data_IF_554551211025
#
_entry.id   IF_554551211025
#
_cell.length_a   1.000
_cell.length_b   1.000
_cell.length_c   1.000
_cell.angle_alpha   90.00
_cell.angle_beta   90.00
_cell.angle_gamma   90.00
#
_symmetry.space_group_name_H-M   'P 1'
#
loop_
_entity.id
_entity.type
_entity.pdbx_description
1 polymer ?
#
# COMPACT_ATOMS: atom_id res chain seq x y z
N UNK A 1 -7.99 -14.98 -7.80
CA UNK A 1 -6.94 -14.30 -8.36
C UNK A 1 -5.97 -14.15 -7.40
N UNK A 2 -5.65 -14.13 -6.06
CA UNK A 2 -4.49 -14.71 -5.21
C UNK A 2 -3.86 -15.96 -5.54
N UNK A 3 -5.11 -17.08 -5.56
CA UNK A 3 -4.45 -18.47 -5.38
C UNK A 3 -3.67 -18.39 -6.74
N UNK A 4 -4.24 -17.66 -7.90
CA UNK A 4 -3.30 -17.99 -9.47
C UNK A 4 -2.36 -17.48 -9.36
N UNK A 5 -2.01 -16.25 -8.79
CA UNK A 5 -0.84 -16.10 -8.65
C UNK A 5 0.50 -16.22 -8.01
N UNK A 6 0.12 -16.89 -6.87
CA UNK A 6 0.61 -18.10 -5.73
C UNK A 6 1.09 -19.41 -6.73
N UNK A 7 -0.08 -19.86 -7.09
CA UNK A 7 0.62 -21.14 -8.59
C UNK A 7 1.44 -20.74 -9.74
N UNK A 8 1.18 -19.74 -9.93
CA UNK A 8 2.11 -19.15 -10.72
C UNK A 8 3.31 -18.69 -10.49
N UNK A 9 3.33 -17.96 -9.56
CA UNK A 9 4.79 -18.23 -8.84
C UNK A 9 5.55 -19.51 -8.26
N UNK A 10 4.70 -20.65 -8.79
CA UNK A 10 5.42 -22.06 -8.52
C UNK A 10 5.32 -22.57 -6.56
N UNK A 11 4.10 -21.75 -6.14
CA UNK A 11 3.81 -22.22 -5.00
C UNK A 11 2.87 -23.31 -5.07
N UNK A 12 2.63 -24.31 -3.95
CA UNK A 12 1.25 -25.43 -3.47
C UNK A 12 0.56 -24.44 -2.97
N UNK A 13 -0.39 -24.42 -3.12
CA UNK A 13 -1.69 -23.53 -2.02
C UNK A 13 -2.42 -24.12 -1.63
N UNK A 14 -3.04 -23.87 -0.26
CA UNK A 14 -4.00 -25.10 0.58
C UNK A 14 -5.04 -23.59 1.10
N UNK A 15 -5.80 -23.81 0.56
CA UNK A 15 -6.89 -23.05 1.74
C UNK A 15 -8.01 -23.40 2.39
N UNK A 16 -8.14 -23.19 3.81
CA UNK A 16 -8.58 -23.79 4.98
C UNK A 16 -9.87 -22.26 5.43
N UNK A 17 -11.09 -23.11 5.92
CA UNK A 17 -11.66 -22.48 6.33
C UNK A 17 -12.64 -23.30 7.53
N UNK A 18 -13.33 -22.15 8.12
CA UNK A 18 -14.17 -22.35 9.31
C UNK A 18 -16.17 -22.08 8.49
N UNK A 19 -16.65 -22.68 8.19
CA UNK A 19 -18.13 -22.13 8.06
C UNK A 19 -18.83 -21.91 9.23
N UNK A 20 -20.19 -21.65 9.52
CA UNK A 20 -21.14 -21.38 10.71
C UNK A 20 -22.56 -22.63 10.09
N UNK A 21 -22.88 -22.54 10.97
CA UNK A 21 -24.27 -23.11 11.11
C UNK A 21 -25.32 -22.95 10.02
N UNK A 22 -25.21 -22.00 9.22
CA UNK A 22 -25.74 -21.33 8.24
C UNK A 22 -25.32 -21.84 6.53
N UNK A 23 -23.97 -22.35 6.76
CA UNK A 23 -22.85 -22.77 5.81
C UNK A 23 -21.87 -21.45 5.05
N UNK A 24 -21.83 -20.23 5.46
CA UNK A 24 -21.02 -19.02 6.01
C UNK A 24 -19.89 -19.31 6.19
N UNK A 25 -18.72 -19.06 4.94
CA UNK A 25 -17.19 -18.79 5.70
C UNK A 25 -17.58 -17.39 6.73
N UNK A 26 -16.49 -17.71 7.62
CA UNK A 26 -16.50 -17.33 8.84
C UNK A 26 -15.32 -17.07 9.26
N UNK A 27 -14.55 -17.34 8.90
CA UNK A 27 -13.04 -17.62 8.79
C UNK A 27 -12.09 -18.29 7.43
N UNK A 28 -11.32 -18.02 6.90
CA UNK A 28 -10.23 -18.51 6.05
C UNK A 28 -8.98 -18.44 6.41
N UNK A 29 -8.05 -19.09 5.81
CA UNK A 29 -6.49 -18.61 5.60
C UNK A 29 -5.86 -19.30 4.20
N UNK A 30 -5.46 -18.40 3.43
CA UNK A 30 -4.39 -18.93 2.28
C UNK A 30 -3.14 -19.43 2.51
N UNK A 31 -2.73 -20.27 2.47
CA UNK A 31 -1.22 -20.90 2.81
C UNK A 31 -0.39 -20.91 1.56
N UNK A 32 0.66 -20.74 1.61
CA UNK A 32 1.56 -20.97 0.69
C UNK A 32 2.50 -22.39 1.23
N UNK A 33 2.36 -23.35 0.69
CA UNK A 33 3.06 -24.41 1.42
C UNK A 33 4.12 -24.88 0.42
N UNK A 34 5.13 -25.25 1.33
CA UNK A 34 6.91 -24.94 0.82
C UNK A 34 7.64 -26.36 1.07
N UNK A 35 7.86 -26.86 0.07
CA UNK A 35 8.73 -28.33 0.49
C UNK A 35 10.31 -27.82 1.33
N UNK A 36 10.72 -28.63 2.67
CA UNK A 36 11.83 -28.36 3.35
C UNK A 36 12.27 -29.27 4.23
N UNK A 37 13.10 -30.31 3.48
CA UNK A 37 13.97 -31.49 4.55
C UNK A 37 12.80 -32.41 4.33
N UNK A 38 11.73 -32.89 3.58
CA UNK A 38 11.15 -33.50 3.68
C UNK A 38 9.25 -33.22 4.54
N UNK A 39 9.55 -32.27 4.96
CA UNK A 39 8.02 -31.68 5.48
C UNK A 39 7.65 -30.68 4.82
N UNK A 40 6.90 -29.89 5.07
CA UNK A 40 6.37 -28.23 4.82
C UNK A 40 6.49 -27.40 5.57
N UNK A 41 7.05 -26.03 5.40
CA UNK A 41 6.68 -24.60 5.80
C UNK A 41 5.26 -24.23 5.25
N UNK A 42 4.36 -23.87 6.34
CA UNK A 42 3.06 -23.31 5.61
C UNK A 42 3.18 -21.39 6.42
N UNK A 43 2.86 -20.90 5.02
CA UNK A 43 2.55 -19.13 5.47
C UNK A 43 1.65 -18.43 5.20
N UNK A 44 1.01 -18.02 5.80
CA UNK A 44 -0.14 -17.43 5.61
C UNK A 44 -0.35 -15.95 5.50
N UNK A 45 0.22 -15.65 4.49
CA UNK A 45 0.15 -13.92 4.57
C UNK A 45 -1.10 -12.95 4.61
N UNK A 46 -1.02 -12.17 5.32
CA UNK A 46 -1.81 -10.77 6.05
C UNK A 46 -3.33 -12.25 6.34
N UNK A 47 -3.23 -13.84 6.89
CA UNK A 47 -4.18 -14.41 7.08
C UNK A 47 -3.46 -15.11 8.96
N UNK A 48 -4.81 -15.92 9.03
CA UNK A 48 -6.38 -15.82 8.74
C UNK A 48 -6.95 -14.76 8.94
N UNK A 49 -8.15 -14.16 7.75
CA UNK A 49 -8.90 -13.34 8.30
C UNK A 49 -10.27 -13.94 8.30
N UNK A 50 -10.40 -13.45 9.84
CA UNK A 50 -11.58 -13.90 10.38
C UNK A 50 -11.83 -12.55 11.16
N UNK A 51 -13.39 -12.39 12.20
CA UNK A 51 -13.17 -11.63 13.44
C UNK A 51 -12.41 -11.74 14.74
N UNK A 52 -11.65 -11.05 14.40
CA UNK A 52 -10.56 -11.19 15.59
C UNK A 52 -11.33 -10.52 17.36
N UNK A 53 -12.26 -9.90 17.27
CA UNK A 53 -12.87 -9.84 18.20
C UNK A 53 -13.72 -10.98 19.31
N UNK A 54 -13.76 -11.76 18.00
CA UNK A 54 -14.33 -13.23 18.66
C UNK A 54 -13.10 -14.06 18.76
N UNK A 55 -12.99 -13.89 20.08
CA UNK A 55 -11.92 -15.19 20.89
C UNK A 55 -12.06 -16.74 20.73
N UNK A 56 -13.67 -16.57 20.54
CA UNK A 56 -13.93 -17.95 20.42
C UNK A 56 -13.47 -18.76 19.03
N UNK A 57 -13.79 -18.14 18.37
CA UNK A 57 -13.19 -18.16 16.64
C UNK A 57 -12.28 -18.76 16.61
N UNK A 58 -11.44 -17.30 17.35
CA UNK A 58 -9.93 -17.69 17.11
C UNK A 58 -9.69 -18.55 17.63
N UNK A 59 -9.86 -19.13 19.05
CA UNK A 59 -9.29 -20.37 19.49
C UNK A 59 -9.99 -21.50 19.16
N UNK A 60 -10.90 -21.67 18.81
CA UNK A 60 -11.53 -22.90 17.68
C UNK A 60 -10.82 -23.03 16.57
N UNK A 61 -10.76 -21.78 15.64
CA UNK A 61 -9.84 -22.09 14.57
C UNK A 61 -8.13 -22.55 14.36
N UNK A 62 -7.51 -22.04 15.88
CA UNK A 62 -6.08 -22.48 15.63
C UNK A 62 -5.98 -23.81 16.04
N UNK A 63 -7.03 -24.44 16.94
CA UNK A 63 -7.06 -25.60 17.67
C UNK A 63 -7.58 -26.90 16.45
N UNK A 64 -8.21 -26.19 15.48
CA UNK A 64 -8.56 -26.80 13.94
C UNK A 64 -7.19 -27.11 12.86
N UNK A 65 -6.47 -25.68 12.81
CA UNK A 65 -5.37 -25.62 12.29
C UNK A 65 -4.50 -26.92 12.59
N UNK A 66 -4.05 -26.29 13.92
CA UNK A 66 -2.65 -26.95 14.51
C UNK A 66 -3.01 -29.01 14.34
N UNK A 67 -4.58 -29.21 14.33
CA UNK A 67 -4.95 -30.85 13.79
C UNK A 67 -4.70 -30.85 12.27
N UNK A 68 -5.06 -30.25 11.60
CA UNK A 68 -4.65 -30.28 9.92
C UNK A 68 -3.07 -30.71 9.66
N UNK A 69 -2.37 -29.58 10.54
CA UNK A 69 -1.08 -29.34 10.02
C UNK A 69 -0.13 -30.46 10.45
N UNK A 70 -0.43 -31.23 11.60
CA UNK A 70 0.10 -31.97 12.42
C UNK A 70 -0.23 -33.14 11.11
N UNK A 71 -1.62 -33.48 10.75
CA UNK A 71 -1.79 -34.62 9.92
C UNK A 71 -0.57 -34.17 8.70
N UNK A 72 -0.76 -32.88 8.13
CA UNK A 72 -0.13 -32.60 6.92
C UNK A 72 1.92 -32.33 6.41
N UNK A 73 2.56 -33.10 7.77
CA UNK A 73 4.09 -32.95 7.80
C UNK A 73 4.15 -31.36 7.77
N UNK A 74 3.86 -30.86 8.55
CA UNK A 74 4.44 -29.62 8.56
C UNK A 74 5.28 -29.35 9.92
N UNK A 75 6.28 -28.50 9.36
CA UNK A 75 7.49 -28.47 10.13
C UNK A 75 7.15 -27.15 11.24
N UNK A 76 7.12 -26.04 10.16
CA UNK A 76 6.50 -25.02 10.98
C UNK A 76 5.43 -24.22 10.82
N UNK A 77 4.61 -23.27 10.91
CA UNK A 77 3.37 -22.50 10.13
C UNK A 77 3.90 -21.22 10.39
N UNK A 78 3.92 -20.54 9.39
CA UNK A 78 4.24 -18.66 10.06
C UNK A 78 3.04 -17.73 9.36
N UNK A 79 2.23 -17.16 10.67
CA UNK A 79 0.76 -16.43 10.53
C UNK A 79 0.97 -15.31 10.69
N UNK A 80 0.60 -14.15 9.60
CA UNK A 80 0.73 -12.97 9.68
C UNK A 80 -0.50 -12.02 9.58
N UNK A 81 -1.22 -12.21 10.67
CA UNK A 81 -3.06 -11.67 10.31
C UNK A 81 -3.06 -10.24 10.29
N UNK A 82 -3.72 -9.72 9.87
CA UNK A 82 -4.04 -8.34 9.70
C UNK A 82 -4.59 -7.91 10.98
N UNK A 83 -4.54 -7.49 11.59
CA UNK A 83 -5.43 -6.72 13.14
C UNK A 83 -4.97 -5.53 13.49
N UNK A 84 -5.65 -5.03 14.31
CA UNK A 84 -5.16 -3.71 15.07
C UNK A 84 -4.60 -4.14 16.41
N UNK A 85 -3.21 -4.07 16.59
CA UNK A 85 -2.95 -4.42 18.25
C UNK A 85 -3.18 -2.83 18.54
N UNK A 86 -2.99 -1.97 18.39
CA UNK A 86 -3.04 -0.60 18.77
C UNK A 86 -2.98 0.49 18.22
N UNK A 87 -3.62 1.47 18.00
CA UNK A 87 -4.00 2.90 17.57
C UNK A 87 -3.17 4.00 17.73
N UNK A 88 -2.57 4.36 16.90
CA UNK A 88 -1.92 6.22 17.45
C UNK A 88 -2.69 7.18 16.76
N UNK A 89 -2.66 8.34 17.41
CA UNK A 89 -2.37 9.41 16.66
C UNK A 89 -0.90 9.97 15.86
N UNK A 90 -1.31 11.00 15.06
CA UNK A 90 0.01 11.33 14.49
C UNK A 90 1.20 12.00 15.42
N UNK A 91 1.08 12.41 16.67
CA UNK A 91 2.08 12.33 17.51
C UNK A 91 2.28 11.05 18.01
N UNK A 92 2.11 10.19 17.72
CA UNK A 92 2.31 9.04 18.44
C UNK A 92 1.55 8.62 19.61
N UNK A 93 0.93 9.27 19.86
CA UNK A 93 -0.02 9.10 21.57
C UNK A 93 -0.86 7.80 21.19
N UNK A 94 -1.31 6.78 21.76
CA UNK A 94 -2.00 5.81 21.97
C UNK A 94 -3.24 5.95 21.90
N UNK A 95 -4.29 6.03 20.84
CA UNK A 95 -5.78 6.12 20.83
C UNK A 95 -6.26 4.71 21.28
N UNK A 96 -5.60 3.56 21.63
CA UNK A 96 -6.67 2.80 22.07
C UNK A 96 -5.84 1.69 23.31
N UNK A 97 -5.91 1.19 23.95
CA UNK A 97 -5.38 0.02 24.39
C UNK A 97 -4.83 -1.25 23.69
N UNK A 98 -3.74 -1.77 24.47
CA UNK A 98 -2.92 -2.72 23.69
C UNK A 98 -3.82 -3.78 23.35
N UNK A 99 -3.60 -4.80 22.80
CA UNK A 99 -4.87 -6.13 22.37
C UNK A 99 -3.53 -7.20 22.80
N UNK A 100 -3.39 -7.21 23.81
CA UNK A 100 -2.61 -8.02 24.49
C UNK A 100 -3.49 -9.60 24.63
N UNK A 101 -4.82 -9.48 24.82
CA UNK A 101 -5.63 -10.81 25.03
C UNK A 101 -5.48 -11.55 23.64
N UNK A 102 -5.98 -11.12 22.51
CA UNK A 102 -5.31 -11.83 21.26
C UNK A 102 -3.97 -12.38 21.17
N UNK A 103 -2.88 -11.60 21.91
CA UNK A 103 -1.41 -12.38 21.61
C UNK A 103 -1.33 -13.35 22.29
N UNK A 104 -1.76 -13.36 23.28
CA UNK A 104 -1.50 -14.62 24.64
C UNK A 104 -2.23 -15.27 24.64
N UNK A 105 -3.94 -15.36 23.21
CA UNK A 105 -4.30 -16.22 22.58
C UNK A 105 -3.40 -17.09 22.24
N UNK A 106 -2.97 -16.88 20.92
CA UNK A 106 -1.84 -17.31 20.17
C UNK A 106 -0.47 -18.02 20.61
N UNK A 107 -0.09 -17.27 21.78
CA UNK A 107 0.92 -17.75 22.33
C UNK A 107 0.25 -19.34 23.61
N UNK A 108 -0.76 -19.45 23.60
CA UNK A 108 -1.30 -20.30 24.69
C UNK A 108 -1.57 -21.68 23.36
N UNK A 109 -1.87 -21.61 22.72
CA UNK A 109 -1.33 -22.43 21.21
C UNK A 109 -0.04 -22.36 20.86
N UNK A 110 0.90 -22.14 21.49
CA UNK A 110 2.26 -22.32 20.63
C UNK A 110 3.12 -21.62 20.09
N UNK A 111 2.03 -20.64 19.36
CA UNK A 111 3.04 -19.34 18.66
C UNK A 111 4.19 -18.56 19.05
N UNK A 112 4.84 -18.80 18.70
CA UNK A 112 5.88 -17.69 19.24
C UNK A 112 5.55 -16.02 18.47
N UNK A 113 5.60 -14.83 19.42
CA UNK A 113 5.65 -13.84 18.96
C UNK A 113 6.54 -13.19 18.91
N UNK A 114 7.37 -12.89 17.37
CA UNK A 114 8.41 -12.14 16.80
C UNK A 114 8.71 -10.84 17.54
N UNK A 115 7.58 -10.40 17.87
CA UNK A 115 7.52 -8.79 18.63
C UNK A 115 7.01 -7.59 17.45
N UNK A 116 7.43 -6.07 17.64
CA UNK A 116 6.87 -5.05 16.93
C UNK A 116 7.85 -4.47 16.34
N UNK A 117 9.03 -4.76 15.57
CA UNK A 117 10.16 -4.63 15.04
C UNK A 117 9.92 -2.92 14.20
N UNK A 118 10.38 -2.40 14.33
CA UNK A 118 10.47 -1.42 13.80
C UNK A 118 11.31 -0.40 12.68
N UNK A 119 12.26 -1.84 12.30
CA UNK A 119 12.75 -1.58 10.75
C UNK A 119 12.14 -2.57 9.75
N UNK A 120 12.62 -2.42 8.56
CA UNK A 120 12.27 -3.05 7.62
C UNK A 120 13.08 -4.43 7.41
N UNK A 121 11.95 -5.67 7.58
CA UNK A 121 12.00 -7.09 7.71
C UNK A 121 11.28 -7.90 6.38
N UNK A 122 12.32 -8.16 5.32
CA UNK A 122 11.57 -8.87 4.41
C UNK A 122 11.29 -10.53 5.14
N UNK A 123 11.44 -10.64 6.40
CA UNK A 123 10.72 -12.13 6.36
C UNK A 123 9.15 -11.55 7.34
N UNK A 124 9.05 -10.87 7.05
CA UNK A 124 7.78 -10.31 8.05
C UNK A 124 6.73 -9.25 7.10
N UNK A 125 5.44 -9.33 6.91
CA UNK A 125 4.71 -7.97 6.55
C UNK A 125 4.72 -6.94 7.24
N UNK A 126 4.68 -5.99 6.81
CA UNK A 126 5.08 -4.38 7.66
C UNK A 126 4.26 -4.33 8.72
N UNK A 127 4.19 -3.86 9.89
CA UNK A 127 3.37 -4.28 11.14
C UNK A 127 3.13 -2.55 11.55
N UNK A 128 4.00 -1.39 11.22
CA UNK A 128 3.62 -0.52 11.07
C UNK A 128 2.74 0.50 10.17
N UNK A 129 1.99 0.74 10.33
CA UNK A 129 1.61 1.18 9.12
C UNK A 129 0.56 2.84 9.08
N UNK A 130 1.22 3.93 8.82
CA UNK A 130 0.21 5.20 8.49
C UNK A 130 -1.16 4.71 7.78
N UNK A 131 -2.46 5.74 8.16
CA UNK A 131 -3.34 5.13 7.77
C UNK A 131 -4.00 6.61 7.49
N UNK A 132 -4.74 6.48 6.06
CA UNK A 132 -5.31 8.10 6.14
C UNK A 132 -7.19 7.58 5.52
N UNK A 133 -7.73 7.72 6.29
CA UNK A 133 -9.06 7.24 6.26
C UNK A 133 -9.49 8.40 5.67
N UNK A 134 -10.42 7.63 4.31
CA UNK A 134 -11.11 8.66 3.46
C UNK A 134 -12.53 8.41 3.10
N UNK A 135 -13.27 8.00 4.20
CA UNK A 135 -14.46 7.48 4.31
C UNK A 135 -15.26 8.76 4.53
N UNK A 136 -16.48 9.43 4.13
CA UNK A 136 -17.09 10.55 3.88
C UNK A 136 -15.84 11.62 3.46
N UNK A 137 -15.04 11.84 3.33
CA UNK A 137 -14.42 12.85 2.35
C UNK A 137 -13.94 13.15 1.40
N UNK A 138 -13.89 14.43 1.10
CA UNK A 138 -13.85 14.78 -0.33
C UNK A 138 -12.64 15.36 -0.84
N UNK A 139 -12.08 15.37 -1.58
CA UNK A 139 -10.81 16.00 -2.15
C UNK A 139 -10.10 16.74 -1.62
N UNK A 140 -11.23 18.10 -1.03
CA UNK A 140 -11.33 19.34 -0.71
C UNK A 140 -10.73 19.27 0.64
N UNK A 141 -11.62 18.40 1.49
CA UNK A 141 -11.59 18.34 3.13
C UNK A 141 -10.23 17.67 3.53
N UNK A 142 -10.18 16.39 2.70
CA UNK A 142 -8.82 15.93 2.47
C UNK A 142 -7.35 17.07 2.83
N UNK A 143 -7.83 17.81 1.70
CA UNK A 143 -6.59 19.00 1.33
C UNK A 143 -6.12 20.27 2.39
N UNK A 144 -7.46 20.41 3.10
CA UNK A 144 -7.60 20.77 4.43
C UNK A 144 -6.64 20.23 5.31
N UNK A 145 -7.43 18.99 5.59
CA UNK A 145 -6.82 18.33 6.95
C UNK A 145 -4.51 18.11 6.45
N UNK A 146 -3.99 18.30 5.37
CA UNK A 146 -3.17 17.94 4.85
C UNK A 146 -2.12 19.25 5.71
N UNK A 147 -1.02 18.42 6.49
CA UNK A 147 -0.08 19.84 6.67
C UNK A 147 0.37 21.10 5.97
N UNK A 148 1.18 22.07 6.23
CA UNK A 148 1.60 22.98 5.19
C UNK A 148 2.79 22.34 3.95
N UNK A 149 3.82 21.14 4.66
CA UNK A 149 4.36 21.29 4.10
C UNK A 149 4.13 20.21 2.33
N UNK A 150 3.30 19.06 2.98
CA UNK A 150 2.43 18.25 1.38
C UNK A 150 1.60 19.04 0.74
N UNK A 151 0.52 20.40 1.48
CA UNK A 151 0.12 21.45 0.74
C UNK A 151 1.34 22.57 -0.39
N UNK A 152 2.12 22.45 0.25
CA UNK A 152 3.20 23.19 -0.82
C UNK A 152 3.48 22.50 -2.13
N UNK A 153 4.10 20.88 -1.49
CA UNK A 153 4.17 20.05 -2.72
C UNK A 153 3.61 19.82 -3.14
N UNK A 154 1.71 19.74 -3.35
CA UNK A 154 1.01 19.48 -4.38
C UNK A 154 0.98 20.99 -5.05
N UNK A 155 0.79 22.02 -4.18
CA UNK A 155 0.95 23.41 -5.14
C UNK A 155 2.08 23.76 -5.99
N UNK A 156 3.40 22.95 -6.16
CA UNK A 156 4.22 22.59 -6.99
C UNK A 156 3.87 22.32 -7.99
N UNK A 157 3.75 20.62 -7.95
CA UNK A 157 3.23 19.33 -8.56
C UNK A 157 2.55 20.63 -9.47
N UNK A 158 1.28 21.18 -9.10
CA UNK A 158 0.16 21.48 -9.95
C UNK A 158 0.72 22.87 -10.81
N UNK A 159 1.96 23.64 -10.04
CA UNK A 159 2.39 24.21 -10.79
C UNK A 159 3.63 24.24 -12.06
N UNK A 160 4.23 22.72 -11.90
CA UNK A 160 4.87 22.18 -12.44
C UNK A 160 4.18 21.50 -14.08
N UNK A 161 3.04 21.78 -13.79
CA UNK A 161 1.89 20.67 -14.94
C UNK A 161 2.05 19.17 -14.30
N UNK A 162 2.02 19.01 -13.40
CA UNK A 162 2.01 17.51 -13.35
C UNK A 162 0.44 17.23 -13.68
N UNK A 163 0.47 15.70 -14.11
CA UNK A 163 -1.17 15.08 -14.40
C UNK A 163 -0.86 14.29 -13.99
N UNK A 164 -1.83 13.54 -14.01
CA UNK A 164 -2.02 12.43 -13.69
C UNK A 164 -3.16 11.26 -14.76
N UNK A 165 -2.56 10.15 -14.81
CA UNK A 165 -3.40 9.08 -16.01
C UNK A 165 -3.44 7.97 -14.89
N UNK A 166 -4.36 7.14 -15.48
CA UNK A 166 -3.98 5.43 -15.63
C UNK A 166 -3.54 4.65 -17.02
N UNK A 167 -2.33 4.14 -16.08
CA UNK A 167 -1.74 3.16 -17.57
C UNK A 167 -3.30 2.42 -18.19
N UNK A 168 -3.61 2.21 -19.39
CA UNK A 168 -3.92 1.08 -19.95
C UNK A 168 -3.26 -0.32 -20.36
N UNK A 169 -3.92 -2.01 -20.16
CA UNK A 169 -3.15 -3.07 -20.22
C UNK A 169 -1.60 -2.60 -21.95
N UNK A 170 -2.03 -1.90 -22.87
CA UNK A 170 -1.44 -2.00 -23.79
C UNK A 170 -0.41 -0.98 -23.42
N UNK A 171 -0.10 -0.04 -22.49
CA UNK A 171 0.83 0.84 -22.26
C UNK A 171 1.72 -0.05 -21.04
N UNK A 172 1.42 -0.68 -20.73
CA UNK A 172 2.19 -1.25 -19.27
C UNK A 172 3.66 -1.74 -19.08
N UNK A 173 3.80 -1.92 -20.70
CA UNK A 173 5.96 -1.47 -20.75
C UNK A 173 6.26 -0.39 -20.80
N UNK A 174 5.46 0.97 -20.25
CA UNK A 174 5.76 2.29 -19.82
C UNK A 174 6.14 1.95 -18.48
N UNK A 175 5.36 1.41 -18.03
CA UNK A 175 5.75 1.05 -16.22
C UNK A 175 6.79 0.26 -15.70
N UNK A 176 6.89 -0.83 -17.21
CA UNK A 176 8.06 -2.00 -16.66
C UNK A 176 9.40 -0.71 -17.01
N UNK A 177 9.12 -0.14 -18.19
CA UNK A 177 10.60 0.68 -18.17
C UNK A 177 11.06 1.56 -17.18
N UNK A 178 10.30 2.09 -16.46
CA UNK A 178 10.24 3.33 -15.34
C UNK A 178 10.47 2.40 -14.20
N UNK A 179 10.13 1.26 -13.92
CA UNK A 179 10.53 0.24 -13.28
C UNK A 179 12.23 -0.03 -12.73
N UNK A 180 12.64 -0.42 -13.98
CA UNK A 180 13.88 -0.95 -14.63
C UNK A 180 15.13 0.27 -14.57
N UNK A 181 14.40 1.29 -14.19
CA UNK A 181 15.29 2.97 -14.43
C UNK A 181 15.08 2.85 -13.17
N UNK A 182 14.47 2.57 -12.59
CA UNK A 182 14.07 2.64 -10.80
C UNK A 182 15.03 2.13 -10.18
N UNK A 183 14.92 0.30 -10.28
CA UNK A 183 15.99 -0.39 -9.46
C UNK A 183 17.19 0.01 -10.38
N UNK A 184 17.83 -0.12 -11.39
CA UNK A 184 19.20 0.75 -12.02
C UNK A 184 20.03 1.74 -10.78
N UNK A 185 19.01 2.57 -10.57
CA UNK A 185 19.14 3.99 -9.58
C UNK A 185 19.31 3.41 -7.82
N UNK A 186 18.75 2.74 -7.42
CA UNK A 186 18.01 2.72 -6.42
C UNK A 186 18.67 1.48 -5.90
N UNK A 187 18.97 0.07 -6.56
CA UNK A 187 19.74 -0.90 -6.38
C UNK A 187 18.71 -2.49 -5.40
N UNK A 188 17.51 -1.71 -5.75
CA UNK A 188 16.57 -2.68 -4.76
C UNK A 188 16.03 -3.95 -5.70
N UNK A 189 16.12 -5.61 -4.55
CA UNK A 189 16.12 -6.74 -5.37
C UNK A 189 14.27 -6.78 -5.72
N UNK A 190 14.19 -6.77 -7.14
CA UNK A 190 12.93 -6.19 -8.34
C UNK A 190 12.42 -7.55 -8.03
N UNK A 191 11.12 -7.81 -8.46
CA UNK A 191 10.30 -8.73 -9.23
C UNK A 191 10.76 -8.71 -11.10
N UNK A 192 10.30 -10.02 -11.47
CA UNK A 192 10.45 -10.06 -12.74
C UNK A 192 9.54 -9.58 -14.06
N UNK A 193 9.44 -9.21 -14.95
CA UNK A 193 8.58 -8.74 -16.18
C UNK A 193 7.53 -9.83 -15.75
N UNK A 194 7.39 -11.16 -16.20
CA UNK A 194 6.44 -12.26 -15.28
C UNK A 194 5.82 -12.06 -14.96
N UNK A 195 6.13 -11.83 -13.20
CA UNK A 195 5.39 -11.30 -12.51
C UNK A 195 4.59 -10.24 -12.48
N UNK A 196 4.83 -9.28 -13.04
CA UNK A 196 3.59 -8.49 -13.32
C UNK A 196 2.72 -8.57 -14.37
N UNK A 197 3.33 -9.35 -15.53
CA UNK A 197 1.93 -9.23 -16.40
C UNK A 197 1.12 -10.53 -15.57
N UNK A 198 2.10 -11.51 -15.32
CA UNK A 198 0.60 -12.71 -14.20
C UNK A 198 0.18 -11.96 -13.21
N UNK A 199 0.32 -10.35 -12.65
CA UNK A 199 -0.50 -9.79 -11.52
C UNK A 199 -1.64 -9.00 -12.46
N UNK A 200 -1.65 -8.62 -13.70
CA UNK A 200 -2.55 -7.90 -14.48
C UNK A 200 -3.45 -8.80 -14.63
N UNK A 201 -2.77 -10.16 -15.28
CA UNK A 201 -3.83 -11.37 -15.78
C UNK A 201 -4.53 -11.38 -15.02
N UNK A 202 -4.45 -12.11 -13.44
CA UNK A 202 -4.61 -12.42 -12.36
C UNK A 202 -5.94 -11.77 -11.42
N UNK A 203 -5.37 -10.68 -11.76
CA UNK A 203 -6.53 -9.14 -11.00
C UNK A 203 -7.22 -8.48 -12.19
N UNK A 204 -7.13 -8.17 -13.13
CA UNK A 204 -7.78 -7.35 -14.35
C UNK A 204 -7.61 -6.41 -14.40
N UNK A 205 -9.06 -6.03 -14.00
CA UNK A 205 -9.52 -4.28 -14.02
C UNK A 205 -9.59 -3.78 -12.38
N UNK A 206 -9.03 -4.15 -11.47
CA UNK A 206 -8.76 -4.11 -10.08
C UNK A 206 -7.52 -4.16 -9.84
N UNK A 207 -6.42 -3.52 -11.04
CA UNK A 207 -5.33 -3.18 -10.83
C UNK A 207 -5.12 -1.97 -11.70
N UNK A 208 -4.88 -0.82 -10.86
CA UNK A 208 -4.61 0.53 -11.41
C UNK A 208 -3.05 0.90 -10.91
N UNK A 209 -2.90 1.76 -12.78
CA UNK A 209 -1.45 1.87 -12.48
C UNK A 209 -1.21 3.50 -12.67
N UNK A 210 -1.24 4.27 -11.92
CA UNK A 210 -1.00 6.02 -11.94
C UNK A 210 0.12 6.12 -12.62
N UNK A 211 0.21 6.72 -13.78
CA UNK A 211 1.29 7.53 -14.07
C UNK A 211 1.59 9.10 -13.61
N UNK A 212 2.32 9.60 -12.96
CA UNK A 212 2.37 11.18 -13.04
C UNK A 212 3.28 11.63 -14.29
N UNK A 213 3.19 12.47 -14.84
CA UNK A 213 3.83 12.69 -16.05
C UNK A 213 3.57 14.48 -16.33
N UNK A 214 4.72 14.98 -16.93
CA UNK A 214 4.29 16.69 -17.49
C UNK A 214 4.13 16.48 -18.74
N UNK A 215 3.42 17.39 -19.34
CA UNK A 215 3.42 17.17 -20.71
C UNK A 215 4.54 19.02 -21.23
N UNK A 216 5.56 18.31 -22.04
CA UNK A 216 6.49 20.10 -21.91
C UNK A 216 6.15 20.66 -22.75
N UNK A 217 5.50 20.50 -23.41
CA UNK A 217 4.73 21.48 -24.56
C UNK A 217 3.63 22.74 -24.15
N UNK A 218 2.72 22.17 -23.20
CA UNK A 218 1.97 22.66 -22.35
C UNK A 218 2.78 23.06 -21.45
N UNK A 219 3.27 22.82 -20.68
CA UNK A 219 4.43 23.61 -19.81
C UNK A 219 5.32 24.97 -20.29
N UNK A 220 5.38 24.73 -21.38
CA UNK A 220 6.10 25.60 -21.95
C UNK A 220 5.45 26.70 -22.85
N UNK A 221 4.40 26.63 -23.24
CA UNK A 221 3.26 27.15 -23.24
C UNK A 221 3.35 28.03 -22.28
N UNK A 222 2.00 27.21 -21.33
CA UNK A 222 2.12 27.95 -19.59
C UNK A 222 3.29 29.05 -19.49
N UNK A 223 4.64 28.52 -19.15
CA UNK A 223 5.62 29.21 -18.87
C UNK A 223 5.67 30.73 -19.80
N UNK A 224 5.61 30.79 -21.40
CA UNK A 224 5.82 32.01 -22.10
C UNK A 224 4.52 32.74 -21.61
N UNK A 225 3.23 32.26 -21.17
CA UNK A 225 1.90 32.98 -21.20
C UNK A 225 2.46 33.79 -19.79
N UNK A 226 3.10 32.86 -18.72
CA UNK A 226 3.26 33.65 -17.67
C UNK A 226 4.34 34.77 -17.74
N UNK A 227 5.20 34.67 -18.47
CA UNK A 227 6.30 35.58 -18.89
C UNK A 227 5.90 37.00 -19.51
N UNK A 228 4.80 36.73 -20.63
CA UNK A 228 4.20 38.09 -21.23
C UNK A 228 3.72 38.82 -19.82
N UNK A 229 2.66 38.10 -19.40
CA UNK A 229 2.25 38.65 -18.44
C UNK A 229 2.89 39.34 -17.02
N UNK A 230 4.15 38.59 -16.92
CA UNK A 230 4.61 39.29 -15.89
C UNK A 230 5.45 40.57 -16.85
N UNK A 231 5.71 40.60 -18.10
CA UNK A 231 6.63 41.79 -19.05
C UNK A 231 5.33 42.88 -19.12
N UNK A 232 4.37 42.44 -19.41
CA UNK A 232 3.18 43.89 -19.12
C UNK A 232 2.83 44.13 -18.13
N UNK A 233 3.15 43.49 -17.12
CA UNK A 233 3.39 44.19 -15.20
C UNK A 233 4.04 44.76 -15.41
N UNK A 234 5.47 44.73 -15.71
CA UNK A 234 6.27 45.33 -15.43
C UNK A 234 6.44 46.56 -16.41
N UNK A 235 5.87 46.59 -17.33
CA UNK A 235 5.70 48.16 -18.06
C UNK A 235 4.87 48.89 -17.72
N UNK A 236 3.54 47.99 -17.48
CA UNK A 236 2.55 49.20 -16.84
C UNK A 236 2.99 49.77 -15.59
N UNK A 237 3.82 49.15 -14.81
CA UNK A 237 4.21 49.72 -13.62
C UNK A 237 5.13 50.79 -13.88
N UNK A 238 6.33 50.62 -14.87
CA UNK A 238 7.43 51.52 -15.24
C UNK A 238 6.43 52.93 -15.87
N UNK A 239 5.64 52.68 -16.61
CA UNK A 239 4.73 53.74 -17.29
C UNK A 239 4.09 54.69 -16.10
N UNK A 240 3.94 53.85 -15.49
CA UNK A 240 3.32 54.65 -14.27
C UNK A 240 4.27 55.49 -13.02
N UNK A 241 5.51 55.17 -12.85
CA UNK A 241 6.61 55.44 -12.46
C UNK A 241 7.08 57.08 -12.95
N UNK A 242 7.26 56.86 -14.47
CA UNK A 242 7.23 57.47 -15.06
C UNK A 242 6.28 58.78 -15.13
N UNK A 243 4.92 58.84 -15.62
CA UNK A 243 3.79 59.51 -15.15
C UNK A 243 4.17 60.13 -13.47
N UNK A 244 4.64 59.39 -12.39
CA UNK A 244 4.44 60.53 -11.36
C UNK A 244 5.60 61.06 -11.26
N UNK A 245 6.50 61.14 -11.69
CA UNK A 245 8.06 61.62 -11.88
C UNK A 245 7.78 63.14 -12.64
N UNK A 246 6.94 62.97 -14.21
CA UNK A 246 6.62 63.90 -14.67
C UNK A 246 5.31 64.95 -13.92
N UNK A 247 5.10 64.29 -13.18
CA UNK A 247 3.74 65.54 -12.24
C UNK A 247 4.18 66.05 -11.38
N UNK A 248 5.84 65.79 -10.52
CA UNK A 248 6.50 66.26 -9.50
C UNK A 248 7.74 67.39 -10.16
N UNK A 249 7.92 66.98 -11.65
CA UNK A 249 8.73 68.32 -12.40
C UNK A 249 7.72 69.83 -12.88
#
# INVERSE_FOLDING_TARGET
>A
ENIATRESDGFQVVLLGVKDDDNRVIAASLFSKIPTMGSYVYYSNRGPVMDYSDLGLVDFYLKELDKYLHQHQCLYVKLDPYWLYQVYDKDINPLTEKNDALVNLFKSHGYDHHGFTTQYDSSSQVRWMGVLDLEGKTPASLRKEFDSQRKRNINKAINYGVKVRFLSKDEFDLFLDLYRETEARTGFASKTDDYFYNFIEHYGDKVLVPLAYIDLNEYIQHLQESLNDKENRRDDMMAKENKTDSLKS
#
